data_IF_277237530350
#
_entry.id   IF_277237530350
#
_cell.length_a   1.000
_cell.length_b   1.000
_cell.length_c   1.000
_cell.angle_alpha   90.00
_cell.angle_beta   90.00
_cell.angle_gamma   90.00
#
_symmetry.space_group_name_H-M   'P 1'
#
loop_
_entity.id
_entity.type
_entity.pdbx_description
1 polymer ?
#
# COMPACT_ATOMS: atom_id res chain seq x y z
N UNK A 1 25.01 20.54 3.27
CA UNK A 1 24.27 20.32 4.63
C UNK A 1 22.97 19.42 4.60
N UNK A 2 23.18 18.13 4.67
CA UNK A 2 21.32 17.54 5.01
C UNK A 2 20.72 18.58 5.59
N UNK A 3 19.37 18.59 6.12
CA UNK A 3 18.23 19.34 6.26
C UNK A 3 17.95 18.00 7.50
N UNK A 4 18.76 17.81 8.33
CA UNK A 4 18.42 16.54 9.72
C UNK A 4 17.11 16.63 9.97
N UNK A 5 16.97 18.09 10.52
CA UNK A 5 15.65 18.44 11.29
C UNK A 5 14.08 17.93 10.42
N UNK A 6 13.82 18.73 8.90
CA UNK A 6 12.88 18.08 7.86
C UNK A 6 12.98 16.74 7.80
N UNK A 7 14.66 15.97 7.54
CA UNK A 7 14.07 14.60 7.17
C UNK A 7 14.15 13.78 8.86
N UNK A 8 14.01 14.11 9.41
CA UNK A 8 13.77 13.53 11.01
C UNK A 8 12.41 13.96 11.50
N UNK A 9 11.66 15.16 10.98
CA UNK A 9 10.00 15.26 10.77
C UNK A 9 9.45 14.28 9.93
N UNK A 10 9.61 14.16 8.70
CA UNK A 10 9.59 12.95 7.82
C UNK A 10 9.58 11.80 8.38
N UNK A 11 10.40 11.28 8.79
CA UNK A 11 10.40 9.94 9.39
C UNK A 11 9.79 9.55 10.79
N UNK A 12 9.75 10.42 11.50
CA UNK A 12 8.87 10.52 12.59
C UNK A 12 7.30 10.32 11.82
N UNK A 13 6.49 11.19 10.88
CA UNK A 13 5.67 10.91 10.29
C UNK A 13 5.76 9.09 10.22
N UNK A 14 6.42 8.82 8.93
CA UNK A 14 6.30 7.49 8.42
C UNK A 14 6.58 6.31 9.55
N UNK A 15 7.31 6.70 10.47
CA UNK A 15 7.32 6.20 11.45
C UNK A 15 5.55 5.99 12.48
N UNK A 16 5.30 7.03 12.03
CA UNK A 16 3.80 7.11 13.07
C UNK A 16 2.91 6.44 11.87
N UNK A 17 3.10 6.16 10.54
CA UNK A 17 2.01 5.90 9.58
C UNK A 17 1.80 4.65 9.71
N UNK A 18 3.25 3.93 10.10
CA UNK A 18 3.25 2.37 10.26
C UNK A 18 2.41 1.73 11.16
N UNK A 19 1.90 2.32 12.21
CA UNK A 19 0.91 1.89 13.22
C UNK A 19 -0.55 1.62 12.43
N UNK A 20 -0.67 2.13 11.43
CA UNK A 20 -1.95 1.37 10.86
C UNK A 20 -2.12 0.29 10.33
N UNK A 21 -0.95 -0.71 10.12
CA UNK A 21 -0.74 -2.03 10.16
C UNK A 21 -1.10 -2.48 10.87
N UNK A 22 -1.80 -2.27 12.38
CA UNK A 22 -1.99 -2.49 13.47
C UNK A 22 -3.25 -2.26 13.65
N UNK A 23 -4.36 -1.28 12.87
CA UNK A 23 -5.94 -1.26 12.57
C UNK A 23 -6.07 -1.88 11.90
N UNK A 24 -7.26 -3.05 12.45
CA UNK A 24 -7.79 -4.83 11.94
C UNK A 24 -9.04 -3.58 11.77
N UNK A 25 -9.53 -4.09 10.58
CA UNK A 25 -11.19 -3.46 9.92
C UNK A 25 -11.56 -4.68 10.49
N UNK A 26 -13.64 -4.86 10.46
CA UNK A 26 -13.85 -5.85 10.15
C UNK A 26 -14.25 -6.68 9.03
N UNK A 27 -13.64 -6.23 7.68
CA UNK A 27 -13.88 -7.13 6.52
C UNK A 27 -12.42 -8.24 6.56
N UNK A 28 -12.93 -9.70 6.45
CA UNK A 28 -11.70 -10.48 6.54
C UNK A 28 -10.70 -10.66 5.10
N UNK A 29 -9.58 -11.30 5.00
CA UNK A 29 -9.09 -11.34 3.83
C UNK A 29 -9.60 -12.59 2.98
N UNK A 30 -9.78 -12.62 1.63
CA UNK A 30 -10.19 -13.69 0.81
C UNK A 30 -10.09 -14.78 1.28
N UNK A 31 -8.96 -14.94 2.28
CA UNK A 31 -9.08 -16.27 2.45
C UNK A 31 -9.63 -17.00 3.71
N UNK A 32 -10.39 -16.15 4.32
CA UNK A 32 -11.04 -16.02 5.57
C UNK A 32 -9.99 -16.02 6.88
N UNK A 33 -8.58 -15.99 6.55
CA UNK A 33 -7.45 -16.25 8.11
C UNK A 33 -7.34 -15.28 8.88
N UNK A 34 -7.62 -13.76 8.64
CA UNK A 34 -7.80 -12.76 9.57
C UNK A 34 -8.28 -11.44 9.16
N UNK A 35 -9.13 -10.53 10.26
CA UNK A 35 -9.18 -9.03 9.68
C UNK A 35 -8.15 -9.10 8.49
N UNK A 36 -8.81 -7.81 7.55
CA UNK A 36 -7.46 -6.94 6.72
C UNK A 36 -7.60 -6.49 7.99
N UNK A 37 -5.84 -5.42 7.76
CA UNK A 37 -5.96 -4.48 8.12
C UNK A 37 -5.76 -2.89 7.18
N UNK A 38 -5.71 -1.41 7.97
CA UNK A 38 -6.35 -0.52 7.06
C UNK A 38 -5.26 -0.27 5.95
N UNK A 39 -3.71 -0.48 6.52
CA UNK A 39 -2.59 -0.45 5.81
C UNK A 39 -3.07 -1.31 4.49
N UNK A 40 -3.18 -2.71 4.37
CA UNK A 40 -3.12 -3.24 3.32
C UNK A 40 -4.67 -3.20 2.23
N UNK A 41 -5.13 -2.68 3.27
CA UNK A 41 -6.77 -1.80 2.78
C UNK A 41 -6.64 -0.86 1.62
N UNK A 42 -5.82 0.10 2.44
CA UNK A 42 -5.79 1.10 1.18
C UNK A 42 -4.57 1.04 0.28
N UNK A 43 -3.98 -0.15 0.62
CA UNK A 43 -2.98 -0.99 -0.81
C UNK A 43 -4.03 -0.97 -2.13
N UNK A 44 -4.60 -2.10 -1.37
CA UNK A 44 -6.07 -2.82 -2.26
C UNK A 44 -6.36 -2.18 -2.99
N UNK A 45 -7.14 -0.74 -2.49
CA UNK A 45 -7.71 0.17 -3.03
C UNK A 45 -6.97 1.27 -3.93
N UNK A 46 -5.45 1.19 -3.91
CA UNK A 46 -4.91 1.91 -5.01
C UNK A 46 -4.72 1.44 -6.16
N UNK A 47 -4.35 -0.21 -5.92
CA UNK A 47 -4.64 -0.99 -7.17
C UNK A 47 -5.95 -0.67 -7.67
N UNK A 48 -6.96 -0.87 -6.82
CA UNK A 48 -8.34 -0.64 -7.73
C UNK A 48 -8.78 0.69 -8.25
N UNK A 49 -7.83 2.19 -8.07
CA UNK A 49 -7.67 3.37 -8.31
C UNK A 49 -6.69 3.29 -9.76
N UNK A 50 -5.90 2.31 -10.07
CA UNK A 50 -5.00 2.19 -10.76
C UNK A 50 -5.33 1.35 -12.09
N UNK A 51 -6.32 0.27 -11.42
CA UNK A 51 -6.28 -1.13 -13.10
C UNK A 51 -7.74 -0.18 -13.13
N UNK A 52 -9.02 0.11 -12.32
CA UNK A 52 -10.20 0.32 -12.81
C UNK A 52 -10.62 1.50 -13.91
N UNK A 53 -11.27 1.50 -15.16
CA UNK A 53 -11.78 2.18 -15.78
C UNK A 53 -12.71 3.17 -15.59
N UNK A 54 -13.28 3.94 -15.15
CA UNK A 54 -13.88 4.33 -14.88
C UNK A 54 -13.79 6.10 -15.18
N UNK A 55 -14.98 7.00 -15.47
CA UNK A 55 -15.10 8.18 -15.92
C UNK A 55 -14.04 9.20 -15.08
N UNK A 56 -14.38 9.21 -13.69
CA UNK A 56 -13.35 9.94 -12.71
C UNK A 56 -12.20 10.08 -13.25
N UNK A 57 -11.50 8.77 -13.14
CA UNK A 57 -10.70 8.60 -13.16
C UNK A 57 -9.43 8.24 -14.78
N UNK A 58 -10.34 9.01 -16.01
CA UNK A 58 -9.85 8.74 -17.05
C UNK A 58 -8.85 9.81 -17.12
N UNK A 59 -8.96 11.18 -16.72
CA UNK A 59 -7.87 11.77 -16.66
C UNK A 59 -6.28 11.18 -15.94
N UNK A 60 -5.25 11.10 -15.99
CA UNK A 60 -4.30 10.50 -15.51
C UNK A 60 -3.77 11.54 -14.63
N UNK A 61 -4.00 12.73 -14.18
CA UNK A 61 -3.71 13.41 -13.30
C UNK A 61 -4.69 13.37 -12.01
N UNK A 62 -6.06 12.85 -12.45
CA UNK A 62 -7.06 12.74 -11.21
C UNK A 62 -7.08 11.45 -10.56
N UNK A 63 -6.45 10.53 -11.66
CA UNK A 63 -6.10 9.08 -11.10
C UNK A 63 -5.10 8.94 -10.38
N UNK A 64 -3.87 9.58 -10.50
CA UNK A 64 -2.75 9.66 -9.72
C UNK A 64 -2.94 10.25 -8.20
N UNK A 65 -3.97 11.63 -8.52
CA UNK A 65 -4.03 12.00 -7.60
C UNK A 65 -4.90 11.51 -6.58
N UNK A 66 -6.12 10.81 -6.76
CA UNK A 66 -6.92 9.83 -6.32
C UNK A 66 -5.66 9.04 -5.54
N UNK A 67 -4.85 8.55 -6.40
CA UNK A 67 -3.94 7.25 -5.38
C UNK A 67 -3.16 7.75 -4.12
N UNK A 68 -2.92 9.17 -4.42
CA UNK A 68 -2.58 9.66 -3.55
C UNK A 68 -3.00 10.08 -2.02
N UNK A 69 -4.66 10.34 -2.26
CA UNK A 69 -5.41 10.34 -1.18
C UNK A 69 -5.72 9.13 -1.19
N UNK A 70 -5.95 8.12 -1.59
CA UNK A 70 -6.04 6.81 -1.33
C UNK A 70 -5.23 6.08 0.10
N UNK A 71 -3.73 6.57 -0.42
CA UNK A 71 -2.64 6.65 0.71
C UNK A 71 -2.95 6.91 2.06
N UNK A 72 -3.21 8.05 1.98
CA UNK A 72 -3.51 9.05 3.33
C UNK A 72 -4.57 8.93 4.05
N UNK A 73 -5.81 8.40 3.24
CA UNK A 73 -7.19 8.46 3.63
C UNK A 73 -7.72 7.97 5.06
N UNK A 74 -7.38 6.51 5.17
CA UNK A 74 -7.46 5.66 6.38
C UNK A 74 -6.27 6.09 7.55
N UNK A 75 -5.30 6.93 7.44
CA UNK A 75 -4.10 7.34 8.70
C UNK A 75 -4.95 7.87 9.61
N UNK A 76 -5.77 8.85 9.30
CA UNK A 76 -6.84 9.09 10.96
C UNK A 76 -7.37 8.03 11.79
N UNK A 77 -7.41 7.02 10.95
CA UNK A 77 -7.61 5.81 12.38
C UNK A 77 -6.83 5.10 12.89
N UNK A 78 -5.92 5.83 13.25
CA UNK A 78 -4.50 5.25 13.86
C UNK A 78 -4.85 5.97 15.53
N UNK A 79 -5.48 7.20 15.34
CA UNK A 79 -6.51 7.54 17.10
C UNK A 79 -7.47 7.57 16.42
N UNK A 80 -8.58 7.59 15.67
CA UNK A 80 -9.91 7.58 15.95
C UNK A 80 -10.69 5.77 15.50
N UNK A 81 -9.46 4.91 15.00
CA UNK A 81 -9.93 3.60 14.72
C UNK A 81 -10.48 3.48 13.53
N UNK A 82 -11.08 2.47 13.13
CA UNK A 82 -11.72 1.71 12.59
C UNK A 82 -13.46 2.28 12.79
N UNK A 83 -14.46 2.71 11.76
CA UNK A 83 -15.38 3.06 12.09
C UNK A 83 -16.37 1.94 11.03
N UNK A 84 -17.15 0.99 11.05
CA UNK A 84 -17.76 0.05 10.56
C UNK A 84 -18.90 1.28 9.48
N UNK A 85 -19.72 0.96 8.44
CA UNK A 85 -20.04 1.66 8.00
C UNK A 85 -21.62 1.48 8.26
N UNK A 86 -21.91 -0.34 8.63
CA UNK A 86 -23.32 -0.74 9.37
C UNK A 86 -23.77 -0.42 10.47
N UNK A 87 -22.73 -0.06 11.13
CA UNK A 87 -23.06 0.18 12.63
C UNK A 87 -23.03 1.87 13.44
N UNK A 88 -24.14 1.77 14.08
CA UNK A 88 -24.92 3.26 14.32
C UNK A 88 -23.44 3.93 15.02
N UNK A 89 -22.85 4.96 14.70
CA UNK A 89 -22.11 6.18 15.21
C UNK A 89 -22.61 7.69 15.10
N UNK A 90 -22.27 8.07 16.27
CA UNK A 90 -22.79 9.74 15.64
C UNK A 90 -21.11 10.17 15.08
N UNK A 91 -22.14 10.51 13.80
CA UNK A 91 -21.23 11.12 12.75
C UNK A 91 -20.28 12.49 13.23
N UNK A 92 -20.98 13.07 13.70
CA UNK A 92 -20.16 14.82 14.14
C UNK A 92 -19.36 14.07 15.24
N UNK A 93 -19.13 13.29 15.82
CA UNK A 93 -17.91 13.06 16.66
C UNK A 93 -17.18 12.26 16.28
N UNK A 94 -17.22 11.46 14.95
CA UNK A 94 -16.26 10.46 14.57
C UNK A 94 -15.75 11.72 13.96
N UNK A 95 -16.45 12.30 12.95
CA UNK A 95 -15.55 13.38 12.05
C UNK A 95 -14.69 14.82 12.71
N UNK A 96 -15.67 15.17 14.17
CA UNK A 96 -14.46 15.74 14.70
C UNK A 96 -13.00 15.11 15.19
N UNK A 97 -13.00 13.41 15.43
CA UNK A 97 -12.01 12.56 16.08
C UNK A 97 -11.43 12.77 15.00
N UNK A 98 -11.91 12.48 13.69
CA UNK A 98 -10.65 11.89 12.41
C UNK A 98 -10.29 13.92 11.92
N UNK A 99 -10.45 14.79 12.17
CA UNK A 99 -9.93 15.60 11.83
C UNK A 99 -9.19 16.35 13.35
N UNK A 100 -8.96 15.56 14.01
CA UNK A 100 -8.63 15.80 14.68
C UNK A 100 -6.85 14.93 14.90
N UNK A 101 -6.72 13.91 14.33
CA UNK A 101 -6.16 12.92 14.50
C UNK A 101 -5.23 13.42 12.86
N UNK A 102 -5.88 14.04 11.50
CA UNK A 102 -5.28 14.31 10.68
C UNK A 102 -4.67 15.66 11.03
N UNK A 103 -4.86 16.57 12.20
CA UNK A 103 -4.51 17.98 12.74
C UNK A 103 -2.97 17.28 12.86
N UNK A 104 -2.87 16.13 13.98
CA UNK A 104 -1.97 15.20 14.94
C UNK A 104 -0.80 15.18 14.04
N UNK A 105 -1.69 14.12 12.71
CA UNK A 105 -0.37 13.36 12.27
C UNK A 105 0.80 14.05 10.69
N UNK A 106 -0.56 14.76 10.03
CA UNK A 106 -0.18 15.59 9.19
C UNK A 106 0.89 16.58 9.95
N UNK A 107 0.66 17.04 10.96
CA UNK A 107 1.54 18.09 11.95
C UNK A 107 2.92 17.31 12.24
N UNK A 108 3.10 16.68 12.25
CA UNK A 108 4.78 15.89 11.93
C UNK A 108 5.37 16.12 10.96
N UNK A 109 4.91 16.19 9.94
CA UNK A 109 5.15 16.97 8.71
C UNK A 109 6.10 18.02 8.92
N UNK A 110 7.00 18.32 8.19
CA UNK A 110 7.17 19.80 7.86
C UNK A 110 6.05 20.69 7.23
N UNK A 111 6.24 21.87 7.25
CA UNK A 111 5.01 23.27 7.05
C UNK A 111 4.07 22.87 6.05
N UNK A 112 4.82 23.08 4.73
CA UNK A 112 4.33 22.75 3.22
C UNK A 112 3.86 21.21 3.08
N UNK A 113 4.56 20.30 3.45
CA UNK A 113 4.13 19.09 3.22
C UNK A 113 3.01 18.60 4.43
N UNK A 114 2.93 18.97 5.31
CA UNK A 114 1.38 18.95 6.00
C UNK A 114 0.50 19.47 5.85
N UNK A 115 0.46 20.59 5.26
CA UNK A 115 -0.81 21.78 4.37
C UNK A 115 -0.84 20.45 3.38
N UNK A 116 -0.10 20.30 2.55
CA UNK A 116 -0.28 19.47 1.06
C UNK A 116 -0.89 18.54 1.67
N UNK A 117 -0.50 17.58 2.30
CA UNK A 117 -1.51 16.23 2.80
C UNK A 117 -2.57 16.47 3.12
N UNK A 118 -2.82 17.41 3.91
CA UNK A 118 -4.08 18.09 4.72
C UNK A 118 -4.86 18.37 3.50
N UNK A 119 -4.60 19.02 2.92
CA UNK A 119 -5.06 19.18 1.51
C UNK A 119 -5.77 18.57 1.04
N UNK A 120 -5.18 17.04 0.81
CA UNK A 120 -5.43 15.78 -0.07
C UNK A 120 -6.31 15.30 0.84
N UNK A 121 -6.50 15.52 1.93
CA UNK A 121 -7.09 14.14 2.89
C UNK A 121 -8.88 15.30 3.14
N UNK A 122 -8.35 16.42 2.97
CA UNK A 122 -9.88 17.52 3.05
C UNK A 122 -10.70 17.28 1.69
N UNK A 123 -9.64 17.03 0.71
CA UNK A 123 -10.40 17.03 -0.57
C UNK A 123 -11.17 15.33 -0.81
N UNK A 124 -10.00 14.57 -0.54
CA UNK A 124 -10.74 12.98 -0.15
C UNK A 124 -12.55 13.20 0.60
N UNK A 125 -12.31 13.86 1.81
CA UNK A 125 -13.44 13.81 2.45
C UNK A 125 -14.40 14.34 2.12
N UNK A 126 -14.05 15.75 1.56
CA UNK A 126 -15.32 16.62 1.03
C UNK A 126 -16.04 16.07 -0.32
N UNK A 127 -15.37 15.08 -1.30
CA UNK A 127 -15.64 14.18 -2.34
C UNK A 127 -16.13 15.06 -3.67
N UNK A 128 -15.23 16.32 -3.44
CA UNK A 128 -16.31 17.69 -4.53
C UNK A 128 -15.74 17.54 -5.82
N UNK A 129 -13.98 16.44 -6.03
CA UNK A 129 -13.30 16.79 -7.51
C UNK A 129 -13.82 15.81 -7.92
N UNK A 130 -13.33 15.08 -9.65
CA UNK A 130 -13.40 14.14 -10.09
C UNK A 130 -12.39 12.56 -8.83
N UNK A 131 -11.07 12.96 -9.01
CA UNK A 131 -10.36 12.37 -8.17
C UNK A 131 -10.71 11.69 -6.80
N UNK A 132 -11.50 13.27 -5.96
CA UNK A 132 -11.89 12.59 -4.66
C UNK A 132 -13.18 11.41 -4.87
N UNK A 133 -14.05 11.68 -6.04
CA UNK A 133 -15.19 10.89 -5.74
C UNK A 133 -14.64 9.48 -6.86
N UNK A 134 -13.50 9.72 -7.30
CA UNK A 134 -12.85 8.57 -7.91
C UNK A 134 -12.40 6.91 -6.87
N UNK A 135 -11.59 8.19 -5.87
CA UNK A 135 -11.14 7.18 -4.65
C UNK A 135 -12.45 6.90 -4.02
N UNK A 136 -13.08 7.52 -3.55
CA UNK A 136 -14.56 7.22 -3.05
C UNK A 136 -15.10 5.84 -3.27
N UNK A 137 -15.37 6.22 -4.53
CA UNK A 137 -15.43 5.00 -5.00
C UNK A 137 -15.08 3.83 -5.11
N UNK A 138 -13.38 3.93 -4.97
CA UNK A 138 -13.12 2.30 -5.19
C UNK A 138 -12.69 2.06 -3.81
N UNK A 139 -13.15 2.84 -2.47
CA UNK A 139 -12.96 2.67 -1.38
C UNK A 139 -14.09 1.72 -0.68
N UNK A 140 -15.52 2.49 -1.22
CA UNK A 140 -16.88 1.77 -0.84
C UNK A 140 -16.43 0.43 -1.93
N UNK A 141 -16.45 -0.37 -3.21
CA UNK A 141 -16.55 -0.82 -4.35
C UNK A 141 -15.43 -2.24 -3.43
N UNK A 142 -14.37 -1.86 -3.03
CA UNK A 142 -13.31 -2.99 -2.83
C UNK A 142 -13.90 -3.98 -1.60
N UNK A 143 -14.34 -3.45 -0.35
CA UNK A 143 -14.88 -3.98 0.70
C UNK A 143 -15.99 -5.34 0.08
N UNK A 144 -16.90 -4.62 -0.84
CA UNK A 144 -18.29 -5.52 -1.28
C UNK A 144 -17.70 -6.63 -1.93
N UNK A 145 -16.66 -6.47 -3.09
CA UNK A 145 -16.05 -7.28 -3.91
C UNK A 145 -15.02 -8.27 -3.23
N UNK A 146 -13.91 -7.71 -1.52
CA UNK A 146 -13.81 -8.44 -0.93
C UNK A 146 -14.66 -9.64 0.13
N UNK A 147 -15.69 -8.87 0.56
CA UNK A 147 -16.66 -10.02 0.97
C UNK A 147 -17.29 -10.97 0.62
N UNK A 148 -17.69 -10.93 -0.86
CA UNK A 148 -18.15 -11.66 -1.55
C UNK A 148 -17.19 -12.70 -2.61
N UNK A 149 -16.00 -12.26 -2.50
CA UNK A 149 -14.84 -13.53 -3.38
C UNK A 149 -14.56 -14.68 -2.42
N UNK A 150 -14.54 -15.05 -1.36
CA UNK A 150 -14.73 -16.05 -1.06
C UNK A 150 -15.66 -17.41 -1.44
N UNK A 151 -15.19 -18.71 -2.23
CA UNK A 151 -16.02 -19.64 -2.26
C UNK A 151 -16.97 -19.96 -1.36
N UNK A 152 -17.12 -19.36 0.07
CA UNK A 152 -18.46 -19.58 0.83
C UNK A 152 -17.82 -18.28 1.85
N UNK A 153 -18.92 -17.41 1.53
CA UNK A 153 -18.73 -15.69 2.37
C UNK A 153 -19.15 -16.18 3.51
N UNK A 154 -18.61 -15.60 4.33
CA UNK A 154 -19.52 -15.42 5.81
C UNK A 154 -20.58 -14.61 5.44
N UNK A 155 -22.02 -15.11 6.28
CA UNK A 155 -23.16 -14.75 6.20
C UNK A 155 -23.07 -13.40 6.70
N UNK A 156 -22.57 -13.21 7.67
CA UNK A 156 -22.84 -11.53 8.25
C UNK A 156 -22.20 -10.63 6.93
N UNK A 157 -21.00 -11.07 6.40
CA UNK A 157 -20.51 -9.88 6.02
C UNK A 157 -21.42 -9.73 4.52
N UNK A 158 -21.96 -11.38 4.21
CA UNK A 158 -23.18 -11.29 3.04
C UNK A 158 -24.09 -9.68 3.34
N UNK A 159 -24.85 -9.81 4.76
CA UNK A 159 -25.42 -9.09 4.89
C UNK A 159 -25.56 -7.69 4.68
N UNK A 160 -24.13 -7.46 5.12
CA UNK A 160 -23.80 -5.95 5.20
C UNK A 160 -23.34 -5.51 3.81
N UNK A 161 -22.73 -6.03 2.80
CA UNK A 161 -23.17 -6.03 1.50
C UNK A 161 -24.44 -5.68 0.58
N UNK A 162 -25.41 -7.00 0.98
CA UNK A 162 -26.74 -6.74 0.72
C UNK A 162 -27.45 -5.16 1.58
N UNK A 163 -27.44 -4.61 2.47
CA UNK A 163 -27.72 -3.49 3.43
C UNK A 163 -27.03 -2.68 2.51
N UNK A 164 -25.77 -2.40 2.35
CA UNK A 164 -25.24 -1.44 1.37
C UNK A 164 -25.90 -1.07 0.05
N UNK A 165 -26.29 -2.08 -0.52
CA UNK A 165 -26.65 -2.17 -1.70
C UNK A 165 -28.06 -1.41 -1.66
N UNK A 166 -28.64 -1.88 -0.98
CA UNK A 166 -30.17 -1.55 -0.13
C UNK A 166 -30.52 -0.17 -0.20
N UNK A 167 -29.87 0.17 0.82
CA UNK A 167 -29.87 1.44 1.82
C UNK A 167 -28.45 2.42 2.11
N UNK A 168 -27.24 1.99 1.90
CA UNK A 168 -25.81 2.19 2.42
C UNK A 168 -25.38 2.94 1.06
N UNK A 169 -24.30 3.29 1.31
CA UNK A 169 -23.50 4.41 0.04
C UNK A 169 -23.12 3.78 -1.05
N UNK A 170 -23.43 1.91 -1.72
CA UNK A 170 -23.68 1.58 -2.76
C UNK A 170 -25.26 1.53 -3.10
N UNK A 171 -25.99 1.87 -3.04
CA UNK A 171 -27.40 2.11 -3.35
C UNK A 171 -27.72 2.09 -4.60
N UNK A 172 -27.58 3.27 -5.22
CA UNK A 172 -27.13 3.70 -6.51
C UNK A 172 -26.49 3.05 -7.22
N UNK A 173 -25.41 2.03 -6.97
CA UNK A 173 -24.32 1.39 -7.78
C UNK A 173 -24.81 0.67 -9.23
N UNK A 174 -25.61 -0.06 -9.13
CA UNK A 174 -26.91 -0.45 -10.23
C UNK A 174 -26.75 0.44 -11.33
N UNK A 175 -27.15 2.40 -10.89
CA UNK A 175 -26.98 3.06 -11.89
C UNK A 175 -25.85 3.49 -12.13
N UNK A 176 -25.11 3.82 -11.10
CA UNK A 176 -23.75 4.88 -11.57
C UNK A 176 -22.63 3.45 -12.30
N UNK A 177 -22.57 2.84 -12.02
CA UNK A 177 -21.85 1.38 -12.37
C UNK A 177 -22.38 0.17 -12.37
N UNK A 178 -23.33 0.13 -13.79
CA UNK A 178 -24.00 -0.96 -13.76
C UNK A 178 -23.29 -2.81 -14.02
N UNK A 179 -22.50 -2.27 -14.42
CA UNK A 179 -21.34 -3.57 -14.58
C UNK A 179 -20.78 -3.89 -13.44
N UNK A 180 -20.32 -2.97 -12.64
CA UNK A 180 -19.52 -3.44 -10.98
C UNK A 180 -21.25 -4.15 -10.26
N UNK A 181 -21.80 -3.22 -10.10
CA UNK A 181 -23.19 -4.20 -9.73
C UNK A 181 -23.30 -5.72 -9.94
N UNK A 182 -23.69 -5.77 -11.34
CA UNK A 182 -23.77 -7.05 -11.87
C UNK A 182 -22.58 -8.02 -11.05
N UNK A 183 -21.65 -7.67 -11.15
CA UNK A 183 -20.33 -8.24 -11.08
C UNK A 183 -20.62 -8.91 -9.24
N UNK A 184 -20.81 -8.13 -8.65
CA UNK A 184 -20.89 -7.83 -6.88
C UNK A 184 -22.51 -9.00 -6.82
N UNK A 185 -23.27 -8.58 -7.74
CA UNK A 185 -24.62 -9.84 -7.47
C UNK A 185 -24.56 -11.20 -7.99
N UNK A 186 -23.64 -10.93 -9.18
CA UNK A 186 -23.12 -12.76 -9.61
C UNK A 186 -22.79 -13.41 -8.64
N UNK A 187 -21.71 -12.57 -7.49
CA UNK A 187 -20.57 -13.11 -6.63
C UNK A 187 -21.68 -13.54 -5.10
N UNK A 188 -22.41 -12.47 -5.12
CA UNK A 188 -23.43 -12.97 -4.00
C UNK A 188 -24.53 -14.51 -4.47
N UNK A 189 -24.83 -14.10 -5.44
CA UNK A 189 -26.44 -14.77 -5.76
C UNK A 189 -25.23 -16.35 -6.48
N UNK A 190 -24.33 -16.39 -6.32
CA UNK A 190 -23.39 -17.41 -6.63
C UNK A 190 -24.08 -18.29 -8.11
N UNK A 191 -23.78 -16.75 -9.01
CA UNK A 191 -24.50 -17.21 -10.57
C UNK A 191 -23.05 -16.79 -11.34
N UNK A 192 -22.77 -17.12 -12.67
CA UNK A 192 -21.83 -17.10 -13.28
C UNK A 192 -21.79 -15.49 -13.79
N UNK A 193 -20.24 -14.94 -13.21
CA UNK A 193 -20.26 -13.82 -13.56
C UNK A 193 -19.79 -13.13 -14.72
N UNK A 194 -20.24 -11.93 -14.90
CA UNK A 194 -19.81 -11.40 -16.61
C UNK A 194 -18.66 -11.12 -16.58
N UNK A 195 -18.90 -11.58 -18.17
CA UNK A 195 -17.15 -11.64 -18.88
C UNK A 195 -16.94 -10.22 -19.22
N UNK A 196 -15.61 -9.92 -19.75
CA UNK A 196 -15.00 -8.79 -20.10
C UNK A 196 -13.90 -7.95 -19.72
N UNK A 197 -13.74 -6.65 -19.54
CA UNK A 197 -12.47 -6.15 -19.41
C UNK A 197 -12.47 -5.71 -17.40
N UNK A 198 -13.77 -5.50 -17.19
CA UNK A 198 -14.20 -5.81 -16.01
C UNK A 198 -14.08 -6.61 -14.61
N UNK A 199 -14.46 -8.15 -15.56
CA UNK A 199 -14.19 -9.24 -15.12
C UNK A 199 -12.73 -9.54 -14.86
N UNK A 200 -11.10 -9.49 -16.05
CA UNK A 200 -10.40 -9.52 -15.87
C UNK A 200 -9.75 -8.58 -15.02
N UNK A 201 -9.85 -7.40 -15.10
CA UNK A 201 -9.38 -6.25 -13.88
C UNK A 201 -9.98 -7.21 -12.05
N UNK A 202 -11.03 -7.22 -11.99
CA UNK A 202 -11.75 -8.15 -10.72
C UNK A 202 -10.66 -9.45 -10.69
N UNK A 203 -10.61 -10.21 -11.60
CA UNK A 203 -9.75 -11.31 -11.55
C UNK A 203 -8.04 -10.86 -10.99
N UNK A 204 -7.48 -9.94 -11.40
CA UNK A 204 -6.24 -9.91 -11.15
C UNK A 204 -6.22 -8.82 -9.74
N UNK A 205 -7.70 -8.18 -8.89
CA UNK A 205 -7.35 -7.30 -8.14
C UNK A 205 -7.43 -8.61 -7.01
N UNK A 206 -8.32 -9.55 -6.90
CA UNK A 206 -8.89 -10.89 -6.39
C UNK A 206 -7.40 -11.76 -6.51
N UNK A 207 -6.59 -11.56 -7.33
CA UNK A 207 -5.27 -12.15 -7.12
C UNK A 207 -4.07 -11.44 -6.58
N UNK A 208 -4.20 -10.21 -6.44
CA UNK A 208 -3.42 -9.34 -5.58
C UNK A 208 -3.85 -9.48 -3.92
N UNK A 209 -5.11 -9.79 -3.55
CA UNK A 209 -5.26 -10.63 -2.24
C UNK A 209 -4.60 -11.57 -1.53
N UNK A 210 -4.02 -12.18 -2.60
CA UNK A 210 -3.48 -13.24 -1.94
C UNK A 210 -1.40 -12.69 -1.64
N UNK A 211 -1.38 -11.72 -1.71
CA UNK A 211 -0.24 -10.89 -1.32
C UNK A 211 -0.15 -10.41 0.14
N UNK A 212 -1.69 -10.09 0.71
CA UNK A 212 -1.68 -10.08 2.40
C UNK A 212 -1.36 -10.98 3.35
N UNK A 213 -1.22 -12.26 2.80
CA UNK A 213 -0.67 -13.73 3.77
C UNK A 213 0.79 -13.91 3.24
N UNK A 214 1.28 -12.91 2.57
CA UNK A 214 2.35 -13.11 2.37
C UNK A 214 3.74 -12.17 3.45
N UNK A 215 4.38 -13.09 4.22
CA UNK A 215 4.94 -12.22 5.54
C UNK A 215 6.51 -12.17 4.92
N UNK A 216 7.04 -10.68 5.35
CA UNK A 216 8.32 -10.81 5.19
C UNK A 216 9.10 -10.56 6.38
N UNK A 217 10.37 -10.78 6.72
CA UNK A 217 10.87 -11.27 8.11
C UNK A 217 11.70 -9.51 8.39
N UNK A 218 11.06 -8.62 8.10
CA UNK A 218 10.58 -7.23 8.88
C UNK A 218 9.44 -7.32 9.70
N UNK A 219 10.09 -6.78 11.42
CA UNK A 219 8.57 -6.88 11.86
C UNK A 219 8.22 -5.18 11.39
N UNK A 220 7.07 -5.15 11.90
CA UNK A 220 5.69 -3.96 12.51
C UNK A 220 6.65 -3.28 13.21
N UNK A 221 6.27 -1.69 12.90
CA UNK A 221 6.77 -0.53 14.37
C UNK A 221 6.41 -1.05 15.63
N UNK A 222 6.97 -1.42 16.79
CA UNK A 222 6.70 -1.90 17.59
C UNK A 222 7.32 -3.74 17.73
N UNK A 223 7.47 -4.20 16.98
CA UNK A 223 7.74 -5.67 17.05
C UNK A 223 7.09 -6.78 17.13
N UNK A 224 5.59 -6.23 16.67
CA UNK A 224 4.54 -7.03 17.68
C UNK A 224 4.06 -8.57 16.49
N UNK A 225 4.53 -8.11 15.39
CA UNK A 225 4.43 -9.94 14.23
C UNK A 225 5.17 -9.14 12.82
N UNK A 226 5.79 -9.98 11.95
CA UNK A 226 6.00 -9.54 10.93
C UNK A 226 4.78 -8.82 10.16
N UNK A 227 5.81 -7.72 9.34
CA UNK A 227 5.04 -7.09 8.21
C UNK A 227 5.05 -8.18 6.89
N UNK A 228 3.42 -7.75 6.18
CA UNK A 228 3.28 -8.61 5.48
C UNK A 228 3.45 -7.85 3.77
N UNK A 229 3.50 -8.40 2.50
CA UNK A 229 3.77 -7.70 1.53
C UNK A 229 2.96 -6.53 1.07
N UNK A 230 2.27 -6.50 1.17
CA UNK A 230 0.81 -5.74 0.79
C UNK A 230 0.93 -4.39 1.73
N UNK A 231 0.71 -4.63 3.29
CA UNK A 231 1.55 -3.02 4.11
C UNK A 231 2.67 -2.61 3.64
N UNK A 232 3.89 -3.50 3.50
CA UNK A 232 4.82 -3.00 2.82
C UNK A 232 4.51 -2.03 1.82
N UNK A 233 3.85 -2.15 0.74
CA UNK A 233 4.02 -1.77 -0.57
C UNK A 233 3.57 -0.46 -0.65
N UNK A 234 2.29 -0.47 0.64
CA UNK A 234 1.56 0.61 1.02
C UNK A 234 2.33 2.17 1.56
N UNK A 235 3.50 1.13 2.32
CA UNK A 235 4.59 2.11 3.32
C UNK A 235 5.59 2.64 2.34
N UNK A 236 6.06 1.57 1.43
CA UNK A 236 6.82 2.13 0.48
C UNK A 236 6.14 3.52 -0.48
N UNK A 237 4.82 3.06 -0.75
CA UNK A 237 4.13 3.75 -1.71
C UNK A 237 4.07 5.40 -0.68
N UNK A 238 3.79 5.72 0.53
CA UNK A 238 4.07 6.85 1.29
C UNK A 238 5.06 7.22 1.56
N UNK A 239 6.62 6.76 1.41
CA UNK A 239 7.68 7.00 1.36
C UNK A 239 8.19 7.61 0.33
N UNK A 240 7.18 7.34 -0.92
CA UNK A 240 7.85 7.81 -2.39
C UNK A 240 7.32 9.33 -1.72
N UNK A 241 6.08 9.40 -1.54
CA UNK A 241 5.30 10.40 -1.29
C UNK A 241 5.59 11.87 -0.81
N UNK A 242 6.33 11.25 0.38
CA UNK A 242 7.21 12.23 1.20
C UNK A 242 8.53 12.40 0.86
N UNK A 243 9.29 11.50 0.31
CA UNK A 243 10.88 11.74 0.39
C UNK A 243 11.10 11.89 -1.06
N UNK A 244 10.22 12.50 -1.75
CA UNK A 244 10.71 12.98 -3.51
C UNK A 244 12.05 13.72 -3.20
N UNK A 245 11.67 14.50 -2.79
CA UNK A 245 12.60 15.60 -2.38
C UNK A 245 14.43 15.17 -2.56
N UNK A 246 14.36 14.05 -1.80
CA UNK A 246 15.27 13.45 -1.84
C UNK A 246 16.23 12.47 -2.73
N UNK A 247 15.38 12.90 -3.61
CA UNK A 247 15.98 11.63 -5.28
C UNK A 247 17.03 13.24 -5.84
N UNK A 248 18.12 12.07 -5.46
CA UNK A 248 19.41 12.83 -6.61
C UNK A 248 19.34 12.98 -8.01
N UNK A 249 17.93 12.83 -8.40
CA UNK A 249 17.94 12.89 -10.03
C UNK A 249 16.48 13.43 -10.19
N UNK A 250 15.62 14.03 -11.07
CA UNK A 250 14.23 14.49 -11.62
C UNK A 250 13.70 13.25 -11.50
N UNK A 251 12.63 13.33 -10.63
CA UNK A 251 12.10 11.79 -10.93
C UNK A 251 10.01 11.96 -11.18
N UNK A 252 9.10 10.90 -11.47
CA UNK A 252 7.92 10.86 -11.62
C UNK A 252 7.34 10.32 -10.71
N UNK A 253 7.20 11.13 -9.46
CA UNK A 253 6.84 10.73 -7.90
C UNK A 253 5.56 9.74 -8.54
N UNK A 254 4.60 9.57 -9.14
CA UNK A 254 3.19 8.94 -9.22
C UNK A 254 3.85 7.33 -10.11
N UNK A 255 4.69 7.56 -11.01
CA UNK A 255 5.14 6.33 -11.89
C UNK A 255 5.77 5.60 -10.45
N UNK A 256 6.98 6.44 -9.58
CA UNK A 256 7.60 5.70 -8.55
C UNK A 256 6.74 5.31 -7.43
N UNK A 257 5.76 5.84 -7.37
CA UNK A 257 4.47 4.99 -5.86
C UNK A 257 4.05 4.28 -7.08
N UNK A 258 3.47 4.33 -8.63
CA UNK A 258 2.76 2.66 -8.89
C UNK A 258 3.94 1.73 -8.95
N UNK A 259 4.90 1.88 -9.89
CA UNK A 259 6.28 0.70 -9.03
C UNK A 259 5.92 0.28 -7.77
N UNK A 260 6.21 1.14 -6.60
CA UNK A 260 5.91 0.59 -5.29
C UNK A 260 4.93 -0.41 -4.75
N UNK A 261 3.38 -0.27 -5.58
CA UNK A 261 2.34 -0.77 -5.24
C UNK A 261 2.21 -1.85 -6.02
N UNK A 262 3.50 -1.94 -7.06
CA UNK A 262 3.47 -3.08 -7.49
C UNK A 262 4.64 -4.27 -7.62
N UNK A 263 5.71 -3.69 -6.79
CA UNK A 263 6.78 -4.71 -7.05
C UNK A 263 6.79 -6.28 -6.21
N UNK A 264 5.97 -6.06 -5.61
CA UNK A 264 5.74 -7.22 -4.75
C UNK A 264 4.69 -8.46 -4.81
N UNK A 265 3.81 -8.06 -5.92
CA UNK A 265 3.21 -8.91 -6.21
C UNK A 265 3.17 -10.25 -6.80
N UNK A 266 4.82 -10.02 -7.44
CA UNK A 266 5.25 -11.69 -8.05
C UNK A 266 5.98 -12.77 -6.23
N UNK A 267 5.77 -12.15 -5.84
CA UNK A 267 6.06 -12.75 -3.93
C UNK A 267 4.60 -13.75 -3.78
N UNK A 268 3.36 -13.24 -4.37
CA UNK A 268 2.22 -14.20 -3.89
C UNK A 268 2.71 -15.58 -4.82
N UNK A 269 3.49 -15.56 -5.92
CA UNK A 269 3.92 -17.33 -6.27
C UNK A 269 5.20 -17.73 -5.68
N UNK A 270 6.70 -16.44 -5.86
CA UNK A 270 7.77 -16.65 -5.55
C UNK A 270 7.98 -16.98 -4.14
N UNK A 271 7.41 -16.18 -3.07
CA UNK A 271 7.73 -15.70 -1.59
C UNK A 271 8.29 -14.52 -1.55
N UNK A 272 8.24 -14.19 -0.31
CA UNK A 272 9.74 -13.50 0.25
C UNK A 272 10.56 -13.65 0.02
N UNK A 273 11.91 -12.98 -0.49
CA UNK A 273 13.29 -13.68 -0.18
C UNK A 273 14.20 -12.71 0.61
N UNK A 274 14.22 -12.63 1.61
CA UNK A 274 15.06 -11.97 2.84
C UNK A 274 16.68 -11.64 1.87
N UNK A 275 16.58 -10.28 2.50
CA UNK A 275 18.09 -10.02 1.65
C UNK A 275 19.38 -10.47 2.62
N UNK A 276 19.55 -10.75 3.52
CA UNK A 276 20.41 -11.73 4.34
C UNK A 276 20.20 -13.15 4.10
N UNK A 277 19.34 -13.68 3.50
CA UNK A 277 18.54 -15.48 3.11
C UNK A 277 20.02 -15.80 2.01
N UNK A 278 19.76 -16.87 2.22
CA UNK A 278 20.55 -17.77 1.02
C UNK A 278 19.80 -18.16 -0.35
N UNK A 279 19.99 -17.93 -0.92
CA UNK A 279 19.17 -18.52 -2.41
C UNK A 279 19.88 -18.23 -3.86
N UNK A 280 19.56 -18.62 -4.78
CA UNK A 280 19.78 -18.76 -5.70
C UNK A 280 19.44 -17.24 -6.44
N UNK A 281 19.81 -16.49 -7.24
CA UNK A 281 19.52 -14.75 -7.56
C UNK A 281 18.88 -14.99 -9.15
N UNK A 282 19.89 -16.11 -9.77
CA UNK A 282 18.93 -16.33 -11.34
C UNK A 282 18.03 -17.35 -11.13
N UNK A 283 17.65 -18.37 -10.26
CA UNK A 283 16.72 -18.81 -10.25
C UNK A 283 15.54 -17.84 -9.79
N UNK A 284 15.42 -16.97 -8.55
CA UNK A 284 15.04 -16.48 -8.31
C UNK A 284 13.99 -15.01 -9.49
N UNK A 285 14.70 -14.46 -9.87
CA UNK A 285 14.82 -14.00 -11.11
C UNK A 285 13.62 -14.69 -11.89
N UNK A 286 14.17 -15.77 -12.80
CA UNK A 286 13.30 -16.40 -13.55
C UNK A 286 11.72 -16.95 -13.22
N UNK A 287 11.61 -16.95 -11.70
CA UNK A 287 10.49 -17.50 -10.85
C UNK A 287 9.62 -16.28 -10.99
N UNK A 288 9.91 -14.94 -10.39
CA UNK A 288 9.73 -13.82 -10.21
C UNK A 288 8.97 -12.81 -11.63
N UNK A 289 10.33 -13.34 -13.05
CA UNK A 289 9.09 -12.84 -14.14
C UNK A 289 8.40 -13.87 -14.71
N UNK A 290 8.16 -15.30 -14.26
CA UNK A 290 7.63 -15.75 -14.75
C UNK A 290 6.17 -15.64 -13.98
N UNK A 291 5.83 -15.17 -12.61
CA UNK A 291 4.92 -14.81 -11.79
C UNK A 291 4.22 -13.59 -12.28
N UNK A 292 5.29 -12.38 -12.74
CA UNK A 292 5.12 -11.37 -13.61
C UNK A 292 4.29 -11.51 -14.64
N UNK A 293 4.54 -12.03 -15.54
CA UNK A 293 3.74 -12.84 -16.27
C UNK A 293 2.10 -13.04 -16.85
N UNK A 294 1.99 -14.34 -15.25
CA UNK A 294 1.66 -15.11 -14.89
C UNK A 294 0.04 -13.74 -14.67
N UNK A 295 0.54 -13.05 -12.97
CA UNK A 295 -0.24 -12.16 -12.93
C UNK A 295 -0.78 -11.07 -13.57
N UNK A 296 0.33 -10.41 -14.00
CA UNK A 296 -0.55 -9.18 -15.03
C UNK A 296 -1.05 -9.54 -16.20
N UNK A 297 -0.93 -10.75 -16.67
CA UNK A 297 -1.86 -11.53 -17.96
C UNK A 297 -3.05 -11.43 -17.36
N UNK A 298 -3.33 -10.91 -15.94
CA UNK A 298 -5.05 -11.63 -15.84
C UNK A 298 -5.91 -10.31 -16.12
N UNK A 299 -4.90 -8.76 -16.38
CA UNK A 299 -5.87 -8.32 -16.63
C UNK A 299 -5.92 -7.93 -18.14
N UNK A 300 -6.69 -6.86 -18.77
CA UNK A 300 -6.98 -6.96 -20.39
C UNK A 300 -5.52 -6.92 -21.33
N UNK A 301 -5.17 -6.95 -22.03
CA UNK A 301 -3.84 -7.27 -22.73
C UNK A 301 -2.80 -6.14 -22.76
N UNK A 302 -3.54 -4.83 -23.46
CA UNK A 302 -2.80 -3.50 -23.01
C UNK A 302 -2.61 -3.21 -21.61
N UNK A 303 -3.20 -2.94 -21.09
CA UNK A 303 -3.07 -2.64 -19.56
C UNK A 303 -2.24 -4.05 -18.70
N UNK A 304 -2.42 -5.06 -19.03
CA UNK A 304 -1.33 -6.17 -18.26
C UNK A 304 -0.03 -5.84 -19.04
N UNK A 305 -0.04 -4.99 -20.41
CA UNK A 305 1.80 -5.31 -21.02
C UNK A 305 2.27 -3.60 -20.34
N UNK A 306 1.07 -3.09 -19.88
CA UNK A 306 1.34 -1.76 -19.35
C UNK A 306 2.16 -2.10 -17.89
N UNK A 307 1.53 -2.99 -16.99
CA UNK A 307 1.88 -2.80 -15.72
C UNK A 307 3.29 -3.91 -15.73
N UNK A 308 3.52 -4.96 -16.63
CA UNK A 308 4.84 -5.45 -16.10
C UNK A 308 5.78 -5.08 -17.07
N UNK A 309 5.89 -3.51 -18.20
CA UNK A 309 6.92 -2.96 -18.76
C UNK A 309 7.15 -2.22 -17.60
N UNK A 310 6.13 -1.45 -16.47
CA UNK A 310 6.78 -1.13 -14.94
C UNK A 310 7.09 -1.95 -14.12
N UNK A 311 7.04 -2.94 -13.81
CA UNK A 311 7.27 -3.83 -13.16
C UNK A 311 8.70 -4.26 -13.68
N UNK A 312 8.94 -4.42 -15.13
CA UNK A 312 10.54 -4.54 -15.50
C UNK A 312 10.90 -3.33 -15.04
N UNK A 313 10.68 -2.19 -15.62
CA UNK A 313 11.38 -1.23 -15.36
C UNK A 313 12.37 -1.34 -14.32
N UNK A 314 11.15 -1.42 -13.07
CA UNK A 314 11.76 -1.40 -11.17
C UNK A 314 12.65 -2.14 -11.37
N UNK A 315 12.57 -3.87 -12.24
CA UNK A 315 13.64 -4.76 -11.93
C UNK A 315 14.99 -4.32 -12.56
N UNK A 316 14.58 -3.73 -13.68
CA UNK A 316 15.97 -3.00 -14.39
C UNK A 316 16.99 -2.02 -13.71
N UNK A 317 16.02 -1.45 -12.79
CA UNK A 317 17.02 -0.36 -11.48
C UNK A 317 17.73 0.51 -12.77
N UNK A 318 17.72 1.13 -13.76
CA UNK A 318 18.10 1.76 -14.61
C UNK A 318 17.39 3.10 -14.59
N UNK A 319 16.52 3.16 -14.46
CA UNK A 319 15.68 4.73 -15.00
C UNK A 319 15.65 5.14 -13.72
N UNK A 320 15.43 6.96 -13.31
CA UNK A 320 15.85 7.99 -11.95
C UNK A 320 14.45 7.00 -11.25
N UNK A 321 13.62 6.76 -11.82
CA UNK A 321 12.61 6.46 -10.85
C UNK A 321 12.77 5.41 -10.51
N UNK A 322 12.73 4.14 -11.04
CA UNK A 322 12.98 2.57 -10.81
C UNK A 322 14.63 2.70 -9.59
N UNK A 323 15.68 3.51 -9.70
CA UNK A 323 16.79 3.56 -8.87
C UNK A 323 16.24 4.35 -7.60
N UNK A 324 15.24 5.49 -7.43
CA UNK A 324 14.92 5.85 -6.52
C UNK A 324 13.98 5.02 -5.68
N UNK A 325 12.62 4.19 -6.51
CA UNK A 325 11.82 3.03 -5.78
C UNK A 325 12.76 2.24 -5.43
N UNK A 326 13.85 1.54 -6.20
CA UNK A 326 14.29 0.46 -5.32
C UNK A 326 14.96 0.70 -4.08
N UNK A 327 15.66 2.38 -4.21
CA UNK A 327 16.68 2.50 -2.71
C UNK A 327 15.12 2.55 -1.33
N UNK A 328 14.17 3.30 -2.02
CA UNK A 328 13.07 3.49 -0.58
C UNK A 328 13.55 1.82 -0.20
N UNK A 329 12.65 0.86 -0.96
CA UNK A 329 12.67 -0.47 -0.73
C UNK A 329 13.68 -1.00 0.29
N UNK A 330 14.57 -0.79 -0.01
CA UNK A 330 16.39 -0.72 0.39
C UNK A 330 15.75 -0.24 1.96
N UNK A 331 15.56 0.74 1.74
CA UNK A 331 16.25 2.18 3.25
C UNK A 331 14.57 1.65 3.91
N UNK A 332 13.75 1.58 3.51
CA UNK A 332 12.60 0.81 4.69
C UNK A 332 12.68 -0.17 5.40
N UNK A 333 13.48 -1.44 5.41
CA UNK A 333 13.86 -2.33 6.05
C UNK A 333 14.70 -1.85 7.27
N UNK A 334 15.76 -1.33 7.29
CA UNK A 334 16.63 -0.67 8.26
C UNK A 334 15.89 0.19 9.25
N UNK A 335 15.14 1.41 8.60
CA UNK A 335 14.47 1.83 9.69
C UNK A 335 13.40 1.51 10.25
N UNK A 336 12.49 0.49 9.75
CA UNK A 336 11.43 -0.63 10.46
C UNK A 336 12.42 -1.59 11.25
N UNK A 337 13.48 -2.02 11.20
CA UNK A 337 14.27 -3.05 12.48
C UNK A 337 14.71 -1.76 13.31
N UNK A 338 15.78 -0.51 13.19
CA UNK A 338 14.60 0.45 14.36
C UNK A 338 13.75 0.65 15.26
N UNK A 339 12.54 1.23 14.42
CA UNK A 339 11.65 1.12 14.60
C UNK A 339 11.14 0.14 15.63
N UNK A 340 11.90 -1.44 15.51
CA UNK A 340 11.10 -2.47 15.80
C UNK A 340 12.40 -3.16 16.92
N UNK A 341 13.28 -2.38 17.49
CA UNK A 341 14.38 -2.75 18.45
C UNK A 341 15.33 -3.42 18.01
N UNK A 342 15.55 -3.82 16.98
CA UNK A 342 16.44 -4.46 16.17
C UNK A 342 15.65 -5.39 15.22
N UNK A 343 14.58 -5.72 15.38
CA UNK A 343 13.38 -6.52 14.39
C UNK A 343 14.33 -7.94 14.11
N UNK A 344 14.94 -7.92 12.73
CA UNK A 344 15.06 -9.56 12.20
C UNK A 344 16.65 -9.60 12.46
N UNK A 345 17.57 -8.50 12.96
CA UNK A 345 18.79 -8.43 12.79
C UNK A 345 19.25 -9.24 13.65
N UNK A 346 18.71 -9.40 14.46
CA UNK A 346 19.44 -10.66 15.52
C UNK A 346 19.18 -11.92 14.98
N UNK A 347 18.54 -12.43 14.31
CA UNK A 347 17.95 -13.81 13.72
C UNK A 347 18.92 -14.13 12.57
N UNK A 348 19.69 -13.11 11.77
CA UNK A 348 20.19 -13.12 10.74
C UNK A 348 21.67 -12.75 10.99
N UNK A 349 21.87 -12.86 12.65
CA UNK A 349 23.59 -12.31 12.74
C UNK A 349 24.06 -11.15 12.35
N UNK A 350 23.41 -9.41 11.92
CA UNK A 350 23.84 -8.53 10.95
C UNK A 350 24.55 -7.95 11.51
N UNK A 351 25.62 -7.54 11.03
CA UNK A 351 26.79 -6.53 11.80
C UNK A 351 26.97 -5.17 10.78
N UNK A 352 27.14 -3.98 11.28
CA UNK A 352 27.24 -3.20 10.61
C UNK A 352 28.11 -3.11 9.03
N UNK A 353 29.23 -3.97 9.31
CA UNK A 353 29.71 -4.46 7.35
C UNK A 353 28.72 -5.22 6.82
N UNK A 354 28.14 -6.22 7.38
CA UNK A 354 27.44 -6.96 6.50
C UNK A 354 26.30 -5.90 6.11
N UNK A 355 25.58 -4.68 7.11
CA UNK A 355 24.83 -4.10 6.18
C UNK A 355 25.39 -3.11 5.42
N UNK A 356 26.33 -2.41 6.05
CA UNK A 356 27.04 -1.75 4.36
C UNK A 356 27.29 -2.55 3.23
N UNK A 357 27.80 -4.06 3.08
CA UNK A 357 28.02 -4.65 1.99
C UNK A 357 26.44 -4.67 1.12
N UNK A 358 25.65 -5.12 2.20
CA UNK A 358 24.17 -5.83 1.63
C UNK A 358 23.15 -4.70 1.03
N UNK A 359 22.82 -3.66 1.71
CA UNK A 359 22.07 -2.85 2.06
C UNK A 359 22.89 -1.38 2.00
N UNK A 360 23.68 -1.18 2.40
CA UNK A 360 24.08 0.15 2.45
C UNK A 360 24.30 0.97 0.98
N UNK A 361 25.13 0.22 0.22
CA UNK A 361 25.41 0.51 -1.11
C UNK A 361 24.00 0.56 -2.07
N UNK A 362 23.28 -0.29 -2.30
CA UNK A 362 22.37 0.10 -2.35
C UNK A 362 21.21 1.24 -2.20
N UNK A 363 20.71 1.42 -0.87
CA UNK A 363 20.01 3.04 -0.56
C UNK A 363 21.24 3.66 -1.27
N UNK A 364 22.31 4.11 -0.89
CA UNK A 364 23.08 5.22 -1.62
C UNK A 364 23.19 5.51 -3.13
N UNK A 365 23.16 4.45 -3.94
CA UNK A 365 23.20 4.82 -5.21
C UNK A 365 21.79 5.66 -5.65
N UNK A 366 20.58 5.59 -5.02
CA UNK A 366 19.33 6.70 -5.34
C UNK A 366 18.48 7.16 -4.46
N UNK A 367 19.47 7.04 -3.04
CA UNK A 367 19.13 7.68 -1.92
C UNK A 367 20.33 7.97 -0.99
N UNK A 368 20.98 8.88 -1.83
CA UNK A 368 22.58 9.20 -0.65
C UNK A 368 22.17 9.44 0.50
N UNK A 369 21.05 10.86 0.48
CA UNK A 369 20.70 11.54 1.96
C UNK A 369 20.06 10.73 2.99
N UNK A 370 19.29 9.45 2.50
CA UNK A 370 18.68 8.46 3.24
C UNK A 370 19.60 7.85 4.09
N UNK A 371 20.75 7.39 2.99
CA UNK A 371 21.98 6.24 3.72
C UNK A 371 22.20 7.20 4.64
N UNK A 372 23.23 8.21 4.42
CA UNK A 372 23.47 9.46 5.42
C UNK A 372 23.08 9.17 7.00
N UNK A 373 21.58 9.63 6.47
CA UNK A 373 20.62 9.40 7.28
C UNK A 373 20.61 8.37 8.48
N UNK A 374 20.17 7.29 7.87
CA UNK A 374 20.18 6.21 8.52
C UNK A 374 21.56 5.38 9.18
N UNK A 375 22.35 5.53 8.74
CA UNK A 375 23.71 4.83 8.66
C UNK A 375 24.03 5.53 10.21
N UNK A 376 24.33 6.13 11.02
CA UNK A 376 25.05 6.93 11.95
C UNK A 376 23.61 5.65 12.91
N UNK A 377 22.70 5.63 12.91
CA UNK A 377 21.56 5.24 13.39
C UNK A 377 21.44 3.61 13.70
N UNK A 378 21.70 2.91 12.27
CA UNK A 378 21.81 1.47 12.29
C UNK A 378 22.85 1.07 13.30
N UNK A 379 24.54 2.48 12.98
CA UNK A 379 26.00 1.83 13.75
C UNK A 379 25.67 1.81 15.27
N UNK A 380 25.06 2.49 15.88
CA UNK A 380 24.76 3.11 16.67
C UNK A 380 24.25 1.91 17.86
N UNK A 381 22.60 1.53 17.21
CA UNK A 381 22.10 0.49 17.49
C UNK A 381 23.10 -1.25 17.55
N UNK A 382 23.65 -1.40 16.14
CA UNK A 382 23.92 -2.72 16.14
C UNK A 382 25.60 -3.19 17.22
N UNK A 383 26.60 -1.47 17.73
CA UNK A 383 27.29 -1.42 18.23
C UNK A 383 26.87 -1.61 19.76
N UNK A 384 25.51 -1.28 19.76
CA UNK A 384 24.85 -1.62 21.27
C UNK A 384 24.48 -3.11 21.90
N UNK A 385 23.98 -4.31 20.66
CA UNK A 385 23.38 -5.15 20.46
C UNK A 385 24.11 -5.91 21.52
N UNK A 386 23.86 -6.66 22.76
CA UNK A 386 24.23 -7.75 22.60
C UNK A 386 24.68 -8.95 22.03
N UNK A 387 25.84 -9.47 21.81
CA UNK A 387 26.49 -10.19 21.04
C UNK A 387 26.02 -12.02 21.60
#
# INVERSE_FOLDING_TARGET
MTDTPQLDAQMAFLNEACKLKQVDRQSALQDLSRPENSAEHSWHVALYALVMDIPELSDPADRSKAIKMILLHDLVEIDAGDHPIHLDHDADAVAQAEAAAATRLFGLLPADQAAEMRTLWDEFEAGSTAAARGAKRMDHVQPMLQAAAPAVPLPDHVQVVEDNLAQGRARNLHIDWPEMFAHVRAALDTTPAPTGDVAKRIAFLNECDRLKPVYRATYISGGSRFENSAEHSWHLALYALVLAEHAPHPINVDRVITMLLLHDLVEIDAGDHPIFGDYDASAKEAEELEAARRIFGLLPDAQGAEMLAIWQEFEANETPDAVFAKSLDRFQAPNQNLASNGGSWAKYNVTYDTFREKVGGKIGYGAPILLDWVTPRVKAFLDAMPR
#
